data_IF_639305480027
#
_entry.id   IF_639305480027
#
_cell.length_a   1.000
_cell.length_b   1.000
_cell.length_c   1.000
_cell.angle_alpha   90.00
_cell.angle_beta   90.00
_cell.angle_gamma   90.00
#
_symmetry.space_group_name_H-M   'P 1'
#
loop_
_entity.id
_entity.type
_entity.pdbx_description
1 polymer ?
#
# COMPACT_ATOMS: atom_id res chain seq x y z
N UNK A 1 -12.74 4.00 -16.70
CA UNK A 1 -11.09 3.34 -16.55
C UNK A 1 -10.75 4.60 -16.36
N UNK A 2 -9.79 4.42 -15.50
CA UNK A 2 -8.64 5.35 -15.31
C UNK A 2 -7.37 5.19 -15.79
N UNK A 3 -7.12 5.16 -16.98
CA UNK A 3 -5.56 4.42 -17.58
C UNK A 3 -4.20 4.99 -16.72
N UNK A 4 -4.02 5.12 -15.90
CA UNK A 4 -2.82 4.86 -15.18
C UNK A 4 -1.26 4.63 -16.34
N UNK A 5 -0.94 5.10 -16.78
CA UNK A 5 0.48 4.43 -17.60
C UNK A 5 1.18 3.62 -16.37
N UNK A 6 2.12 2.81 -16.75
CA UNK A 6 3.02 2.29 -15.55
C UNK A 6 3.86 1.94 -16.07
N UNK A 7 4.96 2.63 -15.65
CA UNK A 7 6.30 2.51 -16.76
C UNK A 7 7.71 1.77 -15.63
N UNK A 8 7.12 1.25 -14.39
CA UNK A 8 8.40 0.55 -13.91
C UNK A 8 7.74 -0.70 -13.40
N UNK A 9 7.17 -1.29 -14.34
CA UNK A 9 6.51 -2.70 -14.34
C UNK A 9 7.53 -3.95 -14.12
N UNK A 10 8.50 -3.88 -13.49
CA UNK A 10 9.64 -5.09 -13.39
C UNK A 10 10.08 -3.95 -11.59
N UNK A 11 9.68 -3.58 -11.37
CA UNK A 11 10.13 -3.22 -9.90
C UNK A 11 9.08 -4.03 -8.85
N UNK A 12 10.47 -4.60 -7.79
CA UNK A 12 10.00 -5.78 -7.19
C UNK A 12 10.40 -5.06 -5.67
N UNK A 13 11.22 -4.12 -5.55
CA UNK A 13 11.69 -3.28 -4.10
C UNK A 13 11.26 -1.45 -4.74
N UNK A 14 10.58 -1.07 -3.45
CA UNK A 14 10.18 0.19 -3.94
C UNK A 14 10.95 0.36 -1.89
N UNK A 15 11.70 1.65 -1.57
CA UNK A 15 12.04 1.84 -0.48
C UNK A 15 11.15 3.65 -0.19
N UNK A 16 10.55 4.29 0.50
CA UNK A 16 10.26 5.95 0.45
C UNK A 16 10.27 5.53 2.12
N UNK A 17 11.09 4.96 3.16
CA UNK A 17 10.95 5.02 4.65
C UNK A 17 11.63 6.79 5.13
N UNK A 18 11.62 6.76 5.86
CA UNK A 18 12.24 8.18 6.79
C UNK A 18 12.09 9.37 5.89
N UNK A 19 10.62 9.50 5.46
CA UNK A 19 10.53 10.50 4.90
C UNK A 19 9.14 11.27 5.37
N UNK A 20 8.79 12.20 5.14
CA UNK A 20 7.52 13.07 5.42
C UNK A 20 6.44 13.09 4.50
N UNK A 21 6.21 11.51 4.03
CA UNK A 21 5.01 11.46 2.83
C UNK A 21 3.97 11.71 3.49
N UNK A 22 2.85 12.38 3.13
CA UNK A 22 1.57 11.89 3.48
C UNK A 22 0.25 11.09 3.13
N UNK A 23 0.75 10.56 1.93
CA UNK A 23 0.13 9.67 1.30
C UNK A 23 1.09 8.98 0.36
N UNK A 24 0.44 7.79 -0.49
CA UNK A 24 0.78 7.27 -1.44
C UNK A 24 0.02 6.92 -2.77
N UNK A 25 0.74 7.28 -4.52
CA UNK A 25 -0.20 7.70 -4.99
C UNK A 25 -0.86 6.40 -5.77
N UNK A 26 -2.05 6.71 -5.95
CA UNK A 26 -2.86 5.18 -6.49
C UNK A 26 -2.41 4.42 -7.89
N UNK A 27 -1.35 4.91 -8.53
CA UNK A 27 -0.65 4.68 -9.30
C UNK A 27 0.05 3.28 -8.46
N UNK A 28 0.72 3.48 -7.20
CA UNK A 28 1.03 2.11 -6.90
C UNK A 28 0.57 0.91 -7.49
N UNK A 29 -0.92 0.79 -7.43
CA UNK A 29 -1.43 -0.69 -7.59
C UNK A 29 -0.69 -1.04 -8.79
N UNK A 30 -0.68 -0.02 -9.93
CA UNK A 30 0.56 -0.79 -11.08
C UNK A 30 1.81 -1.80 -10.84
N UNK A 31 2.37 -1.76 -9.89
CA UNK A 31 3.46 -2.39 -9.08
C UNK A 31 3.11 -3.90 -9.32
N UNK A 32 2.41 -4.48 -10.44
CA UNK A 32 2.11 -6.34 -10.43
C UNK A 32 3.06 -6.96 -9.89
N UNK A 33 4.56 -6.49 -9.77
CA UNK A 33 5.43 -7.36 -9.27
C UNK A 33 6.34 -6.90 -8.12
N UNK A 34 5.57 -5.88 -7.54
CA UNK A 34 6.42 -5.23 -6.52
C UNK A 34 6.28 -6.43 -5.38
N UNK A 35 7.13 -6.58 -4.39
CA UNK A 35 7.62 -7.71 -3.65
C UNK A 35 7.56 -7.35 -2.30
N UNK A 36 8.39 -5.96 -1.90
CA UNK A 36 8.88 -5.51 -1.18
C UNK A 36 8.15 -3.77 -1.18
N UNK A 37 7.74 -3.52 -0.42
CA UNK A 37 7.50 -1.83 0.27
C UNK A 37 8.27 -1.17 1.74
N UNK A 38 8.57 -0.55 1.73
CA UNK A 38 9.22 -0.04 2.61
C UNK A 38 8.88 1.64 3.00
N UNK A 39 7.69 1.58 3.93
CA UNK A 39 7.53 3.27 4.01
C UNK A 39 7.19 3.63 5.38
N UNK A 40 8.01 2.41 6.31
CA UNK A 40 8.35 3.12 7.70
C UNK A 40 8.91 4.89 7.75
N UNK A 41 8.49 5.08 9.19
CA UNK A 41 8.83 6.44 9.65
C UNK A 41 8.26 7.35 8.80
N UNK A 42 7.37 7.51 8.24
CA UNK A 42 6.30 8.45 7.67
C UNK A 42 5.17 9.34 8.44
N UNK A 43 5.51 9.87 9.28
CA UNK A 43 4.39 10.61 10.54
C UNK A 43 3.34 11.37 10.17
N UNK A 44 3.49 11.55 8.93
CA UNK A 44 2.40 12.25 8.23
C UNK A 44 0.87 11.34 7.46
N UNK A 45 1.45 9.90 7.28
CA UNK A 45 1.32 8.63 6.77
C UNK A 45 -0.15 8.54 7.26
N UNK A 46 -1.31 8.90 7.11
CA UNK A 46 -2.38 8.51 7.63
C UNK A 46 -3.50 7.75 7.01
N UNK A 47 -2.88 7.39 5.58
CA UNK A 47 -3.73 6.23 5.07
C UNK A 47 -3.04 5.58 3.77
N UNK A 48 -3.29 4.83 3.55
CA UNK A 48 -3.25 3.88 2.26
C UNK A 48 -3.72 3.54 0.95
N UNK A 49 -3.63 3.96 -0.66
CA UNK A 49 -4.47 4.05 -1.34
C UNK A 49 -4.69 2.28 -1.40
N UNK A 50 -6.07 2.53 -1.98
CA UNK A 50 -6.98 0.96 -2.08
C UNK A 50 -5.92 0.23 -2.81
N UNK A 51 -5.49 0.49 -3.78
CA UNK A 51 -5.19 0.44 -5.32
C UNK A 51 -3.52 -0.42 -4.66
N UNK A 52 -3.47 -0.20 -3.58
CA UNK A 52 -1.75 -1.19 -3.10
C UNK A 52 -2.27 -2.75 -2.97
N UNK A 53 -3.49 -2.89 -2.74
CA UNK A 53 -3.91 -3.98 -2.88
C UNK A 53 -3.99 -5.20 -4.27
N UNK A 54 -3.46 -3.92 -5.09
CA UNK A 54 -3.29 -4.84 -6.90
C UNK A 54 -2.21 -5.21 -6.81
N UNK A 55 -0.88 -4.47 -6.19
CA UNK A 55 0.13 -5.40 -5.86
C UNK A 55 0.01 -6.60 -5.57
N UNK A 56 -0.32 -7.52 -6.21
CA UNK A 56 -0.66 -9.11 -5.77
C UNK A 56 0.93 -9.91 -5.62
N UNK A 57 1.56 -9.32 -5.76
CA UNK A 57 3.18 -10.36 -5.22
C UNK A 57 3.63 -9.67 -4.26
N UNK A 58 3.12 -8.69 -3.69
CA UNK A 58 3.55 -7.61 -2.22
C UNK A 58 3.94 -8.60 -1.01
N UNK A 59 5.01 -9.16 -0.90
CA UNK A 59 5.15 -10.24 0.81
C UNK A 59 5.75 -9.91 1.60
N UNK A 60 6.77 -8.40 1.45
CA UNK A 60 7.17 -7.78 2.80
C UNK A 60 6.74 -6.32 2.68
N UNK A 61 6.29 -5.90 3.51
CA UNK A 61 5.98 -4.64 4.22
C UNK A 61 6.32 -3.97 5.05
N UNK A 62 7.04 -2.95 5.47
CA UNK A 62 7.50 -1.60 6.20
C UNK A 62 6.72 -1.17 6.26
N UNK A 63 5.69 -0.58 8.08
CA UNK A 63 5.00 0.21 8.13
C UNK A 63 4.96 1.08 9.76
N UNK A 64 6.39 0.84 9.89
CA UNK A 64 6.31 1.11 11.25
C UNK A 64 6.34 2.83 11.58
N UNK A 65 6.22 3.32 12.68
CA UNK A 65 6.18 4.81 12.94
C UNK A 65 5.26 5.13 11.59
N UNK A 66 4.20 4.94 11.31
CA UNK A 66 3.21 5.62 9.95
C UNK A 66 1.78 5.74 10.90
N UNK A 67 1.05 6.49 11.33
CA UNK A 67 0.14 6.90 12.36
C UNK A 67 -1.08 5.62 11.79
N UNK A 68 -1.38 5.45 10.02
CA UNK A 68 -2.04 4.96 9.33
C UNK A 68 -3.77 4.88 10.13
N UNK A 69 -4.73 6.06 10.83
CA UNK A 69 -5.42 6.66 11.54
C UNK A 69 -6.60 5.82 11.31
N UNK A 70 -6.73 5.55 9.40
CA UNK A 70 -7.86 5.29 8.76
C UNK A 70 -8.03 3.63 8.76
N UNK A 71 -6.84 2.99 9.42
CA UNK A 71 -6.92 1.13 8.97
C UNK A 71 -7.13 1.55 11.01
N UNK A 72 -8.00 0.25 11.19
CA UNK A 72 -8.02 0.16 12.71
C UNK A 72 -6.70 -0.65 13.01
N UNK A 73 -6.38 -0.12 14.22
CA UNK A 73 -4.87 -0.38 14.68
C UNK A 73 -4.71 -1.97 15.12
N UNK A 74 -5.98 -2.53 15.14
CA UNK A 74 -5.84 -4.25 15.32
C UNK A 74 -5.06 -4.79 14.29
N UNK A 75 -5.66 -3.88 13.18
CA UNK A 75 -5.52 -4.88 11.52
C UNK A 75 -3.72 -4.56 11.53
N UNK A 76 -3.29 -3.14 11.66
CA UNK A 76 -1.89 -2.87 11.68
C UNK A 76 -1.02 -3.59 11.98
N UNK A 77 -1.67 -4.07 13.54
CA UNK A 77 -0.70 -4.31 14.57
C UNK A 77 -0.36 -6.41 14.41
N UNK A 78 -1.40 -7.02 13.55
CA UNK A 78 -1.72 -7.93 12.69
C UNK A 78 -0.45 -8.05 11.18
N UNK A 79 -0.02 -7.02 11.17
CA UNK A 79 0.83 -6.92 10.16
C UNK A 79 0.55 -7.05 8.77
N UNK A 80 1.40 -6.92 7.93
CA UNK A 80 1.13 -6.44 6.36
C UNK A 80 0.32 -6.84 5.52
N UNK A 81 -0.25 -8.26 5.68
CA UNK A 81 -1.51 -9.11 5.21
C UNK A 81 -3.01 -8.67 5.03
N UNK A 82 -2.67 -8.78 6.36
CA UNK A 82 -4.03 -8.03 6.90
C UNK A 82 -4.62 -6.54 6.65
N UNK A 83 -3.27 -5.69 6.73
CA UNK A 83 -3.38 -4.69 6.18
C UNK A 83 -3.80 -4.22 4.51
N UNK A 84 -3.48 -5.37 3.68
CA UNK A 84 -3.45 -5.77 2.34
C UNK A 84 -4.77 -5.80 1.91
N UNK A 85 -5.60 -7.40 3.03
CA UNK A 85 -6.77 -7.68 3.13
C UNK A 85 -7.59 -6.73 3.51
N UNK A 86 -7.48 -5.63 4.34
CA UNK A 86 -8.61 -4.72 4.59
C UNK A 86 -8.88 -3.63 3.49
N UNK A 87 -7.55 -3.15 3.14
CA UNK A 87 -7.59 -1.92 2.04
C UNK A 87 -8.37 -2.88 0.77
N UNK A 88 -7.79 -4.36 0.68
CA UNK A 88 -8.83 -5.61 -0.62
C UNK A 88 -10.17 -4.98 -0.40
N UNK A 89 -10.89 -5.09 0.79
CA UNK A 89 -12.07 -5.30 1.14
C UNK A 89 -13.00 -4.02 1.18
N UNK A 90 -12.18 -3.29 1.52
CA UNK A 90 -12.69 -1.66 1.64
C UNK A 90 -12.91 -1.06 0.58
N UNK A 91 -11.89 -1.02 -0.66
CA UNK A 91 -11.83 -0.56 -2.08
C UNK A 91 -12.92 -0.96 -2.75
N UNK A 92 -13.02 0.56 -3.77
CA UNK A 92 -14.33 0.50 -4.50
C UNK A 92 -13.92 -1.30 -5.98
N UNK A 93 -12.72 -1.53 -5.56
CA UNK A 93 -12.55 -2.80 -6.68
C UNK A 93 -13.06 -4.01 -6.55
N UNK A 94 -13.90 -4.42 -4.88
CA UNK A 94 -14.19 -5.30 -4.59
C UNK A 94 -15.52 -6.09 -4.67
N UNK A 95 -16.21 -5.71 -4.95
CA UNK A 95 -17.41 -5.47 -5.56
C UNK A 95 -18.05 -6.10 -6.73
N UNK A 96 -17.01 -6.65 -7.64
CA UNK A 96 -17.13 -6.38 -9.09
C UNK A 96 -16.52 -7.98 -9.41
N UNK A 97 -16.33 -9.04 -8.29
CA UNK A 97 -16.48 -10.41 -8.48
C UNK A 97 -17.39 -11.20 -7.95
#
# INVERSE_FOLDING_TARGET
MINFKCSLTDLTYLGAGENNLSTLPQEIGCLENLESLYINDNPELHSLPYELALCGNLQIMSIENCPLSQIPGEIVNKGPSLVIQFLKLRGPYYCQM
#
